data_IF_011025600815
#
_entry.id   IF_011025600815
#
_cell.length_a   1.000
_cell.length_b   1.000
_cell.length_c   1.000
_cell.angle_alpha   90.00
_cell.angle_beta   90.00
_cell.angle_gamma   90.00
#
_symmetry.space_group_name_H-M   'P 1'
#
loop_
_entity.id
_entity.type
_entity.pdbx_description
1 polymer ?
#
# COMPACT_ATOMS: atom_id res chain seq x y z
N UNK A 1 10.98 19.85 -7.89
CA UNK A 1 9.40 19.77 -7.22
C UNK A 1 8.78 18.53 -7.31
N UNK A 2 8.22 17.95 -6.45
CA UNK A 2 7.31 16.68 -6.19
C UNK A 2 5.78 16.70 -6.97
N UNK A 3 5.53 15.55 -7.84
CA UNK A 3 3.94 15.95 -8.61
C UNK A 3 2.70 15.44 -7.49
N UNK A 4 1.15 15.96 -7.18
CA UNK A 4 0.38 15.72 -6.62
C UNK A 4 0.21 13.96 -6.42
N UNK A 5 0.35 13.17 -7.30
CA UNK A 5 0.01 11.48 -7.28
C UNK A 5 1.35 11.18 -6.51
N UNK A 6 3.19 11.64 -6.98
CA UNK A 6 4.09 11.42 -6.18
C UNK A 6 3.88 11.61 -4.32
N UNK A 7 3.08 12.62 -4.25
CA UNK A 7 2.97 13.26 -2.99
C UNK A 7 1.60 12.80 -2.03
N UNK A 8 0.80 11.95 -2.96
CA UNK A 8 -0.73 10.93 -2.65
C UNK A 8 0.27 9.99 -2.07
N UNK A 9 1.08 9.48 -2.60
CA UNK A 9 1.79 8.07 -2.34
C UNK A 9 2.17 7.88 -1.20
N UNK A 10 3.38 9.20 -1.36
CA UNK A 10 4.51 9.28 0.31
C UNK A 10 3.05 9.18 1.26
N UNK A 11 2.12 10.27 1.75
CA UNK A 11 1.09 10.42 2.58
C UNK A 11 0.02 8.81 2.90
N UNK A 12 0.09 8.40 1.64
CA UNK A 12 -1.08 7.47 1.64
C UNK A 12 0.46 6.14 2.56
N UNK A 13 1.41 6.06 2.08
CA UNK A 13 2.79 5.34 2.55
C UNK A 13 3.04 5.92 4.60
N UNK A 14 3.12 7.32 4.68
CA UNK A 14 2.95 7.92 5.93
C UNK A 14 2.02 7.46 7.03
N UNK A 15 0.96 6.96 6.20
CA UNK A 15 -0.58 6.97 7.37
C UNK A 15 -0.47 5.62 7.75
N UNK A 16 0.28 4.58 6.48
CA UNK A 16 0.43 3.47 6.59
C UNK A 16 1.31 3.26 7.85
N UNK A 17 2.65 3.90 7.86
CA UNK A 17 3.82 3.46 8.70
C UNK A 17 3.29 3.74 10.06
N UNK A 18 2.71 4.99 10.11
CA UNK A 18 2.13 5.72 11.45
C UNK A 18 1.11 4.85 12.11
N UNK A 19 0.06 4.37 11.53
CA UNK A 19 -0.87 3.27 11.84
C UNK A 19 -0.52 2.05 12.13
N UNK A 20 0.57 0.97 11.50
CA UNK A 20 1.53 0.26 12.06
C UNK A 20 2.58 0.20 13.23
N UNK A 21 2.17 1.34 13.86
CA UNK A 21 3.33 1.80 14.99
C UNK A 21 2.50 2.12 15.88
N UNK A 22 1.16 2.72 16.22
CA UNK A 22 0.88 3.73 17.16
C UNK A 22 -0.74 2.81 16.92
N UNK A 23 -1.69 2.71 16.15
CA UNK A 23 -3.11 2.66 16.20
C UNK A 23 -3.46 1.12 15.91
N UNK A 24 -2.52 0.20 15.14
CA UNK A 24 -2.64 -0.92 14.58
C UNK A 24 -3.74 -1.26 14.15
N UNK A 25 -5.13 -0.58 13.54
CA UNK A 25 -6.02 -0.72 12.73
C UNK A 25 -5.69 -1.46 11.29
N UNK A 26 -6.87 -2.00 11.25
CA UNK A 26 -5.75 -2.88 10.31
C UNK A 26 -7.03 -2.28 9.02
N UNK A 27 -8.10 -1.52 9.57
CA UNK A 27 -9.05 -1.49 8.54
C UNK A 27 -8.28 -0.57 7.72
N UNK A 28 -7.63 0.68 8.12
CA UNK A 28 -6.77 2.11 7.36
C UNK A 28 -5.65 1.28 6.78
N UNK A 29 -4.79 0.34 7.69
CA UNK A 29 -3.75 -0.17 6.18
C UNK A 29 -4.48 -0.48 5.22
N UNK A 30 -4.81 -1.57 5.29
CA UNK A 30 -6.23 -2.21 4.09
C UNK A 30 -7.01 -0.97 3.17
N UNK A 31 -7.40 -0.39 3.69
CA UNK A 31 -7.68 1.06 2.24
C UNK A 31 -6.92 2.03 1.97
N UNK A 32 -5.62 2.25 2.87
CA UNK A 32 -5.06 2.87 1.98
C UNK A 32 -4.21 2.16 1.29
N UNK A 33 -3.75 0.71 1.09
CA UNK A 33 -2.93 0.03 0.09
C UNK A 33 -3.89 -0.34 -0.64
N UNK A 34 -5.49 -1.01 -0.54
CA UNK A 34 -6.00 -0.57 -1.84
C UNK A 34 -6.22 0.44 -2.73
N UNK A 35 -6.14 1.39 -1.95
CA UNK A 35 -6.14 2.91 -3.09
C UNK A 35 -5.14 3.42 -3.56
N UNK A 36 -3.54 2.95 -3.24
CA UNK A 36 -2.27 2.49 -3.31
C UNK A 36 -2.47 1.49 -4.70
N UNK A 37 -3.18 0.52 -4.62
CA UNK A 37 -3.46 -0.57 -5.65
C UNK A 37 -4.13 0.17 -6.63
N UNK A 38 -4.99 0.61 -6.57
CA UNK A 38 -5.93 1.61 -7.43
C UNK A 38 -5.33 2.41 -8.44
N UNK A 39 -4.68 3.14 -7.99
CA UNK A 39 -3.70 4.16 -8.43
C UNK A 39 -2.37 3.81 -9.29
N UNK A 40 -1.91 2.70 -8.90
CA UNK A 40 -0.60 1.99 -9.35
C UNK A 40 -0.25 1.59 -10.91
N UNK A 41 -1.44 1.27 -11.60
CA UNK A 41 -1.42 1.38 -12.69
C UNK A 41 -1.25 2.81 -14.01
N UNK A 42 -1.57 3.96 -12.84
CA UNK A 42 -1.53 5.33 -13.32
C UNK A 42 -0.11 5.70 -12.78
N UNK A 43 0.45 4.90 -11.68
CA UNK A 43 1.91 6.09 -11.79
C UNK A 43 2.91 6.23 -13.07
N UNK A 44 3.24 7.63 -12.72
CA UNK A 44 3.76 7.96 -14.42
C UNK A 44 5.28 9.21 -13.74
N UNK A 45 6.12 8.91 -14.01
CA UNK A 45 7.37 9.83 -13.53
C UNK A 45 7.02 10.21 -12.31
N UNK A 46 7.24 8.70 -10.91
CA UNK A 46 6.92 9.19 -9.80
C UNK A 46 8.35 9.53 -9.41
N UNK A 47 8.33 10.81 -8.31
CA UNK A 47 9.54 11.36 -7.59
C UNK A 47 10.25 10.57 -7.21
N UNK A 48 11.48 10.21 -7.01
CA UNK A 48 12.39 9.60 -6.43
C UNK A 48 11.89 9.00 -5.40
N UNK A 49 11.98 10.08 -4.52
CA UNK A 49 11.85 9.77 -2.88
C UNK A 49 10.20 8.88 -2.78
N UNK A 50 9.23 9.20 -3.64
CA UNK A 50 8.19 8.54 -3.77
C UNK A 50 8.79 6.60 -3.49
N UNK A 51 9.33 6.41 -5.23
CA UNK A 51 9.65 5.10 -5.29
C UNK A 51 10.74 4.73 -4.18
N UNK A 52 11.19 5.36 -3.65
CA UNK A 52 12.40 4.88 -2.44
C UNK A 52 11.19 4.41 -1.29
N UNK A 53 10.14 5.29 -1.18
CA UNK A 53 9.47 5.10 0.11
C UNK A 53 8.01 3.39 -0.33
N UNK A 54 7.93 3.47 -1.64
CA UNK A 54 7.51 2.33 -1.68
C UNK A 54 7.89 0.88 -1.76
N UNK A 55 9.24 1.31 -2.31
CA UNK A 55 10.17 0.09 -1.81
C UNK A 55 10.44 -0.23 -0.27
N UNK A 56 10.18 1.06 0.40
CA UNK A 56 10.59 1.00 1.73
C UNK A 56 9.74 0.47 2.40
N UNK A 57 8.69 0.65 1.82
CA UNK A 57 7.32 0.34 2.97
C UNK A 57 7.17 -1.52 2.70
N UNK A 58 7.72 -2.10 1.44
CA UNK A 58 7.66 -3.75 0.98
C UNK A 58 8.74 -4.23 2.52
N UNK A 59 10.08 -3.88 2.45
CA UNK A 59 10.97 -4.17 3.16
C UNK A 59 10.65 -4.22 4.48
N UNK A 60 9.71 -3.28 4.69
CA UNK A 60 9.42 -2.89 6.66
C UNK A 60 8.85 -4.00 7.04
N UNK A 61 7.47 -4.52 5.81
CA UNK A 61 6.41 -5.74 6.11
C UNK A 61 6.92 -6.52 5.91
N UNK A 62 7.71 -7.04 4.81
CA UNK A 62 8.38 -8.39 4.66
C UNK A 62 9.57 -8.69 6.20
N UNK A 63 10.24 -7.50 6.74
CA UNK A 63 10.90 -7.53 7.81
C UNK A 63 10.21 -8.33 9.31
N UNK A 64 8.84 -7.31 9.55
CA UNK A 64 8.09 -7.61 10.13
C UNK A 64 7.53 -8.87 10.49
N UNK A 65 7.16 -9.55 8.83
CA UNK A 65 6.48 -11.07 8.93
C UNK A 65 7.25 -11.91 8.86
N UNK A 66 9.02 -11.83 8.85
CA UNK A 66 9.85 -12.64 9.39
C UNK A 66 10.16 -13.09 10.77
N UNK A 67 10.23 -11.86 10.98
CA UNK A 67 9.97 -11.67 12.74
C UNK A 67 9.19 -12.50 13.18
N UNK A 68 7.84 -12.36 13.00
CA UNK A 68 6.59 -12.94 13.30
C UNK A 68 6.36 -14.69 13.15
N UNK A 69 7.41 -15.20 11.80
CA UNK A 69 7.20 -16.39 11.76
C UNK A 69 8.36 -16.76 12.39
N UNK A 70 9.36 -15.66 12.74
CA UNK A 70 10.55 -16.88 13.91
C UNK A 70 9.53 -17.06 15.03
N UNK A 71 9.10 -15.60 15.48
CA UNK A 71 8.64 -16.03 16.83
C UNK A 71 7.56 -17.18 16.72
N UNK A 72 6.38 -17.55 16.13
CA UNK A 72 5.51 -18.83 15.71
C UNK A 72 6.45 -20.22 15.58
N UNK A 73 7.76 -20.00 15.58
CA UNK A 73 8.21 -21.22 15.73
C UNK A 73 9.32 -21.69 17.04
N UNK A 74 8.94 -20.45 17.80
CA UNK A 74 9.49 -20.51 18.96
C UNK A 74 8.53 -20.71 20.26
N UNK A 75 7.22 -20.15 20.10
CA UNK A 75 6.11 -20.14 21.01
C UNK A 75 5.28 -21.73 21.04
N UNK A 76 5.23 -21.63 21.99
CA UNK A 76 4.97 -22.75 23.16
C UNK A 76 3.52 -22.91 23.56
N UNK A 77 3.39 -21.78 24.23
CA UNK A 77 1.78 -21.62 24.52
C UNK A 77 0.67 -21.55 23.25
N UNK A 78 -0.05 -21.80 23.44
CA UNK A 78 -1.54 -22.57 22.27
C UNK A 78 -2.45 -20.94 22.29
N UNK A 79 -2.24 -20.28 22.95
CA UNK A 79 -2.79 -18.66 22.90
C UNK A 79 -2.39 -18.03 22.17
N UNK A 80 -0.75 -17.72 22.94
CA UNK A 80 -0.18 -17.06 22.34
C UNK A 80 0.69 -17.58 20.32
N UNK A 81 0.44 -18.52 20.46
CA UNK A 81 0.58 -19.17 18.84
C UNK A 81 -0.55 -18.47 18.08
N UNK A 82 -1.87 -18.69 18.26
CA UNK A 82 -3.14 -17.84 17.63
C UNK A 82 -2.99 -16.79 17.05
N UNK A 83 -2.51 -15.73 18.06
CA UNK A 83 -2.61 -14.07 17.86
C UNK A 83 -1.09 -14.21 17.18
N UNK A 84 -0.03 -14.53 17.46
CA UNK A 84 0.79 -14.23 16.33
C UNK A 84 0.62 -15.02 15.13
N UNK A 85 -0.25 -16.24 14.99
CA UNK A 85 -0.48 -16.52 13.57
C UNK A 85 -1.52 -15.62 12.35
N UNK A 86 -2.90 -15.15 13.45
CA UNK A 86 -3.43 -14.11 13.27
C UNK A 86 -2.54 -12.58 12.49
N UNK A 87 -1.96 -11.74 13.61
CA UNK A 87 -0.51 -11.08 13.20
C UNK A 87 0.23 -11.56 11.86
N UNK A 88 0.69 -12.00 11.87
CA UNK A 88 1.20 -12.48 10.71
C UNK A 88 0.75 -12.81 9.34
N UNK A 89 -0.64 -13.66 9.30
CA UNK A 89 -1.64 -13.45 8.13
C UNK A 89 -1.99 -12.32 8.25
N UNK A 90 -2.17 -11.11 8.91
CA UNK A 90 -2.56 -9.62 8.33
C UNK A 90 -1.28 -9.33 7.80
N UNK A 91 -0.15 -9.46 7.96
CA UNK A 91 0.46 -8.83 7.65
C UNK A 91 1.47 -9.63 6.23
N UNK A 92 1.36 -10.43 6.42
CA UNK A 92 1.11 -11.62 4.69
C UNK A 92 0.15 -10.05 3.79
N UNK A 93 -1.12 -10.37 4.23
CA UNK A 93 -2.15 -9.66 3.08
C UNK A 93 -1.94 -8.50 2.59
N UNK A 94 -1.30 -7.34 3.70
CA UNK A 94 -0.71 -5.91 3.52
C UNK A 94 0.77 -6.52 2.27
N UNK A 95 1.46 -7.20 2.59
CA UNK A 95 2.79 -7.62 1.73
C UNK A 95 2.02 -7.55 0.50
N UNK A 96 1.08 -8.77 0.10
CA UNK A 96 0.59 -9.23 -0.88
C UNK A 96 -0.21 -7.87 -1.38
N UNK A 97 -1.12 -7.44 -0.79
CA UNK A 97 -1.18 -5.62 -1.50
C UNK A 97 -0.39 -4.80 -1.97
N UNK A 98 0.94 -4.69 -1.05
CA UNK A 98 2.32 -3.82 -1.92
C UNK A 98 2.76 -4.44 -3.03
N UNK A 99 2.77 -5.92 -3.12
CA UNK A 99 3.59 -6.72 -4.11
C UNK A 99 2.71 -6.41 -5.13
N UNK A 100 0.96 -6.60 -5.43
CA UNK A 100 0.41 -5.95 -6.17
C UNK A 100 0.82 -4.77 -7.05
N UNK A 101 0.58 -3.56 -6.03
CA UNK A 101 0.75 -2.48 -6.29
C UNK A 101 1.97 -2.29 -7.29
N UNK A 102 3.02 -2.81 -6.68
CA UNK A 102 4.97 -3.06 -7.39
C UNK A 102 3.89 -3.96 -9.06
N UNK A 103 3.48 -4.97 -8.61
CA UNK A 103 3.55 -5.69 -10.31
C UNK A 103 2.64 -4.90 -11.09
N UNK A 104 1.68 -4.15 -10.57
CA UNK A 104 0.68 -3.01 -11.12
C UNK A 104 2.10 -2.02 -12.06
N UNK A 105 2.74 -1.06 -11.22
CA UNK A 105 3.67 -0.59 -12.12
C UNK A 105 4.66 -0.86 -12.52
N UNK A 106 5.36 -2.16 -12.80
CA UNK A 106 6.33 -2.57 -13.71
C UNK A 106 6.01 -3.26 -14.61
N UNK A 107 4.31 -3.93 -14.81
CA UNK A 107 3.88 -3.87 -15.48
C UNK A 107 2.99 -2.81 -16.67
N UNK A 108 2.30 -1.89 -16.31
CA UNK A 108 1.90 -0.97 -16.84
C UNK A 108 2.64 0.70 -17.62
N UNK A 109 3.31 0.48 -16.24
CA UNK A 109 4.02 1.77 -16.12
C UNK A 109 5.86 2.34 -16.06
N UNK A 110 6.25 0.95 -16.02
CA UNK A 110 7.57 0.66 -15.96
C UNK A 110 8.77 1.62 -16.82
N UNK A 111 8.73 1.58 -18.47
CA UNK A 111 9.63 2.24 -18.83
C UNK A 111 9.35 3.89 -18.86
N UNK A 112 8.55 4.24 -17.59
CA UNK A 112 7.82 5.57 -17.19
C UNK A 112 8.21 5.97 -15.45
N UNK A 113 9.11 5.01 -14.95
CA UNK A 113 9.20 4.84 -13.75
C UNK A 113 10.79 4.19 -13.14
N UNK A 114 11.60 4.44 -14.03
CA UNK A 114 12.75 3.96 -14.12
C UNK A 114 13.52 4.27 -12.62
N UNK A 115 13.08 5.42 -11.73
CA UNK A 115 13.30 5.68 -10.37
C UNK A 115 12.99 4.28 -9.59
N UNK A 116 11.35 3.52 -9.97
CA UNK A 116 11.21 2.84 -9.22
C UNK A 116 11.73 1.18 -8.79
N UNK A 117 12.64 1.29 -10.76
CA UNK A 117 13.28 -0.07 -10.86
C UNK A 117 14.63 0.10 -9.76
N UNK A 118 15.06 1.06 -10.58
CA UNK A 118 16.22 1.62 -9.70
C UNK A 118 16.40 1.41 -7.67
N UNK A 119 15.43 1.34 -7.29
CA UNK A 119 14.87 1.93 -5.73
C UNK A 119 15.09 -0.28 -5.37
N UNK A 120 14.42 -0.84 -6.67
CA UNK A 120 14.15 -1.87 -6.43
C UNK A 120 15.16 -2.90 -6.78
N UNK A 121 16.01 -2.86 -7.87
CA UNK A 121 17.56 -3.35 -7.86
C UNK A 121 18.03 -2.76 -6.46
N UNK A 122 17.90 -1.79 -5.64
CA UNK A 122 19.06 -1.63 -4.46
C UNK A 122 18.22 -2.22 -3.52
N UNK A 123 17.22 -2.38 -3.55
CA UNK A 123 16.71 -3.71 -2.16
C UNK A 123 16.19 -4.84 -1.95
N UNK A 124 16.81 -5.43 -3.59
CA UNK A 124 16.18 -6.29 -3.80
C UNK A 124 16.16 -7.29 -3.10
N UNK A 125 16.93 -7.55 -1.97
CA UNK A 125 17.36 -8.54 -0.73
C UNK A 125 15.93 -8.92 -0.37
N UNK A 126 15.11 -7.86 0.15
CA UNK A 126 13.87 -8.07 0.54
C UNK A 126 13.14 -8.85 -0.15
N UNK A 127 13.16 -9.78 -1.20
CA UNK A 127 12.26 -10.23 -2.04
C UNK A 127 12.64 -11.71 -1.68
N UNK A 128 13.89 -11.99 -1.30
CA UNK A 128 14.22 -13.56 -1.43
C UNK A 128 13.36 -14.14 -0.60
N UNK A 129 13.25 -13.88 0.84
CA UNK A 129 12.72 -14.69 1.87
C UNK A 129 10.56 -14.37 1.23
N UNK A 130 10.23 -13.88 0.93
CA UNK A 130 9.11 -13.72 0.05
C UNK A 130 9.15 -14.37 -0.95
N UNK A 131 10.15 -14.83 -1.71
CA UNK A 131 9.73 -16.32 -3.06
C UNK A 131 9.19 -17.80 -2.22
N UNK A 132 9.34 -17.98 -1.35
CA UNK A 132 9.56 -19.01 -0.28
C UNK A 132 8.13 -19.39 -0.24
N UNK A 133 6.90 -18.30 -0.03
CA UNK A 133 5.74 -18.21 0.15
C UNK A 133 4.91 -18.33 -1.05
N UNK A 134 4.55 -19.64 -0.69
CA UNK A 134 3.20 -19.88 -2.10
C UNK A 134 2.46 -19.01 -2.16
N UNK A 135 1.86 -18.40 -1.32
CA UNK A 135 0.49 -16.76 -1.89
C UNK A 135 1.64 -16.09 -2.68
N UNK A 136 3.00 -15.29 -2.53
CA UNK A 136 3.52 -14.53 -2.32
C UNK A 136 4.41 -15.13 -3.91
N UNK A 137 4.74 -15.57 -4.20
CA UNK A 137 6.38 -16.36 -4.92
C UNK A 137 5.55 -15.61 -6.73
N UNK A 138 4.37 -16.09 -6.85
CA UNK A 138 4.30 -15.32 -8.10
C UNK A 138 4.28 -13.79 -8.57
N UNK A 139 3.86 -13.34 -7.43
CA UNK A 139 4.42 -11.74 -7.81
C UNK A 139 5.82 -11.49 -7.00
N UNK A 140 6.08 -12.26 -6.48
CA UNK A 140 7.79 -11.68 -6.62
C UNK A 140 8.41 -12.55 -7.66
N UNK A 141 8.33 -13.48 -8.36
CA UNK A 141 8.54 -13.47 -9.87
C UNK A 141 8.81 -12.59 -10.60
N UNK A 142 8.13 -12.37 -11.44
CA UNK A 142 7.56 -11.31 -12.19
C UNK A 142 8.62 -9.81 -11.70
N UNK A 143 8.83 -9.37 -10.41
CA UNK A 143 9.51 -8.26 -9.87
C UNK A 143 11.23 -9.05 -10.34
N UNK A 144 10.89 -9.77 -9.73
CA UNK A 144 12.67 -10.62 -10.07
C UNK A 144 12.78 -11.37 -11.23
N UNK A 145 12.40 -11.30 -12.13
CA UNK A 145 12.35 -11.41 -14.19
C UNK A 145 12.84 -9.63 -14.37
N UNK A 146 11.85 -8.93 -14.22
CA UNK A 146 12.29 -7.37 -14.65
C UNK A 146 13.82 -7.08 -13.76
N UNK A 147 14.01 -7.43 -12.66
CA UNK A 147 15.43 -6.85 -11.55
C UNK A 147 16.71 -7.80 -12.81
N UNK A 148 16.64 -8.96 -13.05
CA UNK A 148 17.43 -9.79 -13.46
C UNK A 148 17.71 -9.50 -14.69
N UNK A 149 16.90 -8.83 -15.80
CA UNK A 149 16.56 -7.98 -17.31
C UNK A 149 17.74 -6.71 -16.84
N UNK A 150 17.36 -5.81 -16.13
CA UNK A 150 18.32 -4.67 -15.59
C UNK A 150 19.43 -5.09 -15.34
N UNK A 151 19.51 -5.96 -13.87
CA UNK A 151 21.06 -6.34 -13.26
C UNK A 151 21.92 -6.80 -15.10
N UNK A 152 21.19 -7.70 -15.15
CA UNK A 152 22.36 -7.93 -17.16
C UNK A 152 22.77 -7.08 -17.57
N UNK A 153 21.78 -5.87 -17.78
CA UNK A 153 22.13 -4.85 -18.41
C UNK A 153 23.39 -4.07 -17.80
N UNK A 154 23.43 -3.78 -16.59
CA UNK A 154 24.18 -3.16 -15.81
C UNK A 154 25.35 -3.74 -15.78
N UNK A 155 25.29 -5.12 -15.35
CA UNK A 155 26.56 -5.84 -15.48
C UNK A 155 27.46 -6.01 -16.66
N UNK A 156 26.86 -5.96 -17.91
CA UNK A 156 27.48 -6.48 -19.23
C UNK A 156 28.25 -4.53 -19.78
N UNK A 157 27.65 -3.81 -19.20
CA UNK A 157 28.56 -2.41 -19.32
C UNK A 157 29.89 -2.14 -18.00
N UNK A 158 29.47 -2.58 -16.93
CA UNK A 158 30.53 -3.04 -15.92
C UNK A 158 31.55 -3.26 -16.26
N UNK A 159 31.07 -4.74 -16.95
CA UNK A 159 32.09 -5.70 -17.57
C UNK A 159 32.76 -4.85 -18.78
N UNK A 160 32.73 -3.83 -19.89
CA UNK A 160 32.45 -3.60 -20.35
C UNK A 160 33.58 -2.43 -20.21
N UNK A 161 33.92 -1.50 -19.15
CA UNK A 161 34.60 -0.60 -18.33
C UNK A 161 35.37 -0.93 -16.85
N UNK A 162 36.63 -1.54 -17.37
CA UNK A 162 37.25 -2.45 -16.05
C UNK A 162 37.51 -1.04 -15.10
N UNK A 163 37.54 0.18 -15.08
CA UNK A 163 37.87 0.83 -14.09
C UNK A 163 36.98 1.74 -13.14
N UNK A 164 35.46 2.16 -14.02
CA UNK A 164 35.09 2.89 -13.79
C UNK A 164 33.64 2.47 -12.67
N UNK A 165 33.35 3.08 -11.31
CA UNK A 165 32.34 3.15 -10.46
C UNK A 165 31.29 3.74 -10.93
N UNK A 166 29.57 3.16 -11.87
CA UNK A 166 28.87 3.71 -11.86
C UNK A 166 28.54 4.19 -11.04
N UNK A 167 28.31 5.84 -11.97
CA UNK A 167 27.43 7.37 -11.12
C UNK A 167 25.94 6.86 -11.19
N UNK A 168 25.01 7.12 -10.67
CA UNK A 168 23.74 6.87 -10.03
C UNK A 168 23.31 7.44 -11.47
N UNK A 169 23.83 8.37 -12.35
CA UNK A 169 23.65 9.27 -13.27
C UNK A 169 23.83 7.70 -14.52
N UNK A 170 24.26 7.46 -14.48
CA UNK A 170 25.15 6.11 -15.47
C UNK A 170 24.22 5.47 -15.60
N UNK A 171 23.75 4.65 -14.09
CA UNK A 171 22.95 3.52 -14.10
C UNK A 171 21.66 3.93 -14.26
N UNK A 172 21.28 5.30 -14.14
CA UNK A 172 19.59 5.91 -14.99
C UNK A 172 19.36 5.87 -16.00
N UNK A 173 20.43 6.39 -16.76
CA UNK A 173 20.64 6.25 -18.23
C UNK A 173 21.05 4.75 -19.09
N UNK A 174 21.91 3.63 -18.31
CA UNK A 174 21.57 2.37 -18.70
C UNK A 174 20.18 1.90 -18.62
N UNK A 175 19.29 2.28 -17.53
CA UNK A 175 18.30 1.97 -17.09
C UNK A 175 17.10 2.48 -18.31
N UNK A 176 17.20 3.45 -18.98
CA UNK A 176 16.19 4.08 -20.14
C UNK A 176 16.89 3.59 -21.52
N UNK A 177 18.09 3.30 -21.60
CA UNK A 177 18.60 2.20 -22.68
C UNK A 177 17.82 0.58 -22.31
N UNK A 178 18.17 0.48 -21.53
CA UNK A 178 17.18 -1.43 -21.13
C UNK A 178 16.04 -1.41 -21.58
N UNK A 179 15.28 0.28 -20.78
CA UNK A 179 13.62 -0.42 -21.23
C UNK A 179 13.07 -0.43 -22.67
N UNK A 180 14.27 0.28 -23.83
CA UNK A 180 13.78 0.21 -25.04
C UNK A 180 13.53 -1.58 -25.61
N UNK A 181 14.53 -1.86 -25.02
CA UNK A 181 14.65 -3.96 -25.13
C UNK A 181 13.88 -4.66 -24.76
N UNK A 182 13.06 -4.04 -23.00
CA UNK A 182 12.09 -4.55 -22.65
C UNK A 182 10.47 -4.94 -23.11
N UNK A 183 10.22 -5.86 -23.51
CA UNK A 183 8.97 -6.46 -24.21
C UNK A 183 8.12 -6.91 -23.06
N UNK A 184 8.29 -7.00 -22.07
CA UNK A 184 7.37 -7.76 -20.85
C UNK A 184 7.34 -9.13 -20.87
N UNK A 185 8.02 -9.55 -21.75
CA UNK A 185 8.21 -11.12 -22.13
C UNK A 185 8.50 -12.19 -20.38
N UNK A 186 7.51 -12.95 -20.45
CA UNK A 186 7.55 -14.53 -19.64
C UNK A 186 6.77 -13.21 -17.88
N UNK A 187 6.33 -12.37 -17.94
CA UNK A 187 5.29 -11.89 -16.73
C UNK A 187 4.84 -12.41 -17.04
N UNK A 188 3.93 -13.50 -15.67
CA UNK A 188 3.02 -13.61 -14.93
C UNK A 188 1.52 -12.57 -14.93
N UNK A 189 0.73 -12.99 -16.22
CA UNK A 189 -0.41 -12.37 -16.03
C UNK A 189 -1.64 -12.21 -14.61
N UNK A 190 -1.36 -10.68 -14.07
CA UNK A 190 -2.65 -10.83 -13.02
C UNK A 190 -3.57 -10.04 -13.38
N UNK A 191 -4.59 -10.12 -12.92
CA UNK A 191 -6.38 -9.45 -12.92
C UNK A 191 -5.85 -8.28 -12.37
N UNK A 192 -5.75 -7.09 -12.95
CA UNK A 192 -6.35 -5.85 -12.39
C UNK A 192 -7.17 -5.64 -10.85
N UNK A 193 -6.72 -5.69 -9.57
CA UNK A 193 -7.15 -5.68 -8.67
C UNK A 193 -7.68 -4.55 -8.61
N UNK A 194 -8.71 -4.27 -8.71
CA UNK A 194 -10.19 -3.14 -8.42
C UNK A 194 -10.76 -3.38 -7.11
N UNK A 195 -10.34 -2.71 -6.39
CA UNK A 195 -10.91 -1.77 -5.00
C UNK A 195 -12.13 -0.99 -5.20
N UNK A 196 -13.20 -1.46 -4.87
CA UNK A 196 -14.43 -0.45 -4.91
C UNK A 196 -14.53 -0.42 -3.10
N UNK A 197 -14.82 1.24 -2.88
CA UNK A 197 -15.15 1.67 -1.53
C UNK A 197 -16.54 0.94 -1.31
N UNK A 198 -16.87 0.44 -0.23
CA UNK A 198 -18.30 0.34 0.02
C UNK A 198 -18.59 1.79 0.35
N UNK A 199 -19.96 2.27 -0.25
CA UNK A 199 -20.14 3.17 0.60
C UNK A 199 -21.12 2.80 1.74
N UNK A 200 -21.10 3.50 2.73
CA UNK A 200 -22.37 3.08 3.91
C UNK A 200 -23.95 3.75 3.15
N UNK A 201 -24.59 2.95 3.69
CA UNK A 201 -26.20 3.39 3.44
C UNK A 201 -25.90 5.28 4.04
N UNK A 202 -25.63 5.60 5.12
CA UNK A 202 -26.11 6.72 5.73
C UNK A 202 -25.02 7.24 5.81
N UNK A 203 -23.93 7.96 5.10
CA UNK A 203 -22.85 8.43 5.65
C UNK A 203 -23.57 9.39 6.46
N UNK A 204 -24.36 10.41 6.11
CA UNK A 204 -24.77 11.40 7.40
C UNK A 204 -24.79 10.85 8.71
N UNK A 205 -24.75 9.66 9.26
CA UNK A 205 -25.12 9.35 10.38
C UNK A 205 -23.32 9.56 11.10
N UNK A 206 -23.00 9.41 10.20
CA UNK A 206 -21.06 9.38 10.77
C UNK A 206 -20.90 10.62 10.45
N UNK A 207 -20.58 10.92 9.13
CA UNK A 207 -19.96 12.26 8.49
C UNK A 207 -20.52 13.71 9.19
N UNK A 208 -21.61 13.91 9.40
CA UNK A 208 -22.34 14.84 9.73
C UNK A 208 -22.18 15.08 11.57
N UNK A 209 -22.34 14.15 12.23
CA UNK A 209 -21.86 14.63 13.57
C UNK A 209 -20.29 14.72 13.87
N UNK A 210 -19.58 14.25 13.22
CA UNK A 210 -17.73 14.36 13.06
C UNK A 210 -17.56 15.64 12.80
N UNK A 211 -17.97 15.75 11.32
CA UNK A 211 -17.28 17.68 10.80
C UNK A 211 -18.50 18.28 12.12
N UNK A 212 -19.37 18.09 12.35
CA UNK A 212 -19.95 18.99 13.41
C UNK A 212 -18.88 19.33 15.24
N UNK A 213 -18.45 17.75 15.31
CA UNK A 213 -17.35 17.56 16.25
C UNK A 213 -16.08 18.58 16.07
N UNK A 214 -15.73 18.52 15.01
CA UNK A 214 -14.57 19.06 14.17
C UNK A 214 -14.78 20.69 14.19
N UNK A 215 -15.72 21.39 13.80
CA UNK A 215 -15.91 22.70 13.70
C UNK A 215 -16.26 23.29 15.20
N UNK A 216 -17.19 22.53 16.01
CA UNK A 216 -17.30 23.17 17.83
C UNK A 216 -15.89 23.24 18.16
N UNK A 217 -15.12 22.20 18.11
CA UNK A 217 -13.52 21.77 18.72
C UNK A 217 -12.74 22.67 18.43
N UNK A 218 -12.66 23.36 16.95
CA UNK A 218 -11.88 24.03 16.48
C UNK A 218 -12.85 25.72 16.62
N UNK A 219 -13.79 26.30 16.69
CA UNK A 219 -14.41 27.09 17.21
C UNK A 219 -14.26 27.39 18.55
N UNK A 220 -14.65 26.53 19.42
CA UNK A 220 -14.30 26.27 20.83
C UNK A 220 -12.60 27.21 20.87
N UNK A 221 -11.54 26.12 20.12
CA UNK A 221 -9.87 26.60 20.67
C UNK A 221 -10.05 27.84 19.77
N UNK A 222 -10.21 28.69 18.92
CA UNK A 222 -9.78 29.62 17.87
C UNK A 222 -10.99 30.31 17.09
N UNK A 223 -12.03 30.78 18.05
CA UNK A 223 -13.15 31.60 17.56
C UNK A 223 -12.97 32.80 16.38
N UNK A 224 -11.63 33.11 16.39
CA UNK A 224 -11.44 34.48 15.21
C UNK A 224 -11.21 33.74 13.95
N UNK A 225 -10.68 32.10 13.59
CA UNK A 225 -9.91 31.52 12.41
C UNK A 225 -11.22 31.21 11.57
N UNK A 226 -12.41 31.03 11.59
CA UNK A 226 -13.21 30.15 11.18
C UNK A 226 -13.82 31.02 9.93
N UNK A 227 -14.25 32.23 10.36
CA UNK A 227 -15.18 33.46 9.30
C UNK A 227 -13.66 33.73 8.46
N UNK A 228 -12.82 33.55 8.64
CA UNK A 228 -11.53 34.33 7.32
C UNK A 228 -10.92 33.07 6.12
N UNK A 229 -11.32 32.76 5.46
CA UNK A 229 -10.83 31.64 4.38
C UNK A 229 -10.02 31.25 4.35
N UNK A 230 -9.02 32.54 4.48
CA UNK A 230 -7.35 32.89 4.31
C UNK A 230 -6.33 32.10 5.81
N UNK A 231 -7.40 31.61 6.69
CA UNK A 231 -6.83 31.07 8.05
C UNK A 231 -7.31 29.80 8.39
N UNK A 232 -8.05 28.85 7.37
CA UNK A 232 -7.89 27.70 7.62
C UNK A 232 -6.50 27.18 7.35
N UNK A 233 -5.94 26.68 8.28
CA UNK A 233 -4.67 25.81 7.94
C UNK A 233 -5.03 24.50 7.64
N UNK A 234 -5.20 24.03 6.62
CA UNK A 234 -5.88 22.72 6.20
C UNK A 234 -4.58 21.70 6.21
N UNK A 235 -3.48 22.16 7.02
CA UNK A 235 -2.42 21.06 7.62
C UNK A 235 -1.38 22.04 8.36
N UNK A 236 -1.97 22.64 9.90
CA UNK A 236 -0.86 23.11 10.68
C UNK A 236 -0.94 22.44 12.05
N UNK A 237 -0.09 22.02 12.59
CA UNK A 237 0.30 21.86 13.84
C UNK A 237 -0.92 20.75 14.68
N UNK A 238 -0.89 19.51 14.53
CA UNK A 238 0.10 18.75 15.35
C UNK A 238 -0.22 18.48 17.18
N UNK A 239 -1.80 18.88 17.18
CA UNK A 239 -2.18 18.38 18.50
C UNK A 239 -3.81 17.41 18.51
N UNK A 240 -3.87 17.52 17.39
CA UNK A 240 -4.90 16.59 16.82
C UNK A 240 -4.71 15.24 16.89
N UNK A 241 -4.94 14.98 18.06
CA UNK A 241 -4.54 13.49 18.45
C UNK A 241 -6.06 12.67 18.03
N UNK A 242 -5.74 11.59 17.01
CA UNK A 242 -6.97 10.86 16.66
C UNK A 242 -7.42 9.54 17.99
N UNK A 243 -6.69 9.59 19.30
CA UNK A 243 -7.14 8.65 20.18
C UNK A 243 -8.14 9.55 21.20
N UNK A 244 -8.33 10.80 20.89
CA UNK A 244 -9.52 11.33 21.90
C UNK A 244 -10.76 11.09 20.73
N UNK A 245 -10.89 10.49 19.73
CA UNK A 245 -12.34 10.44 19.20
C UNK A 245 -12.52 8.89 19.25
N UNK A 246 -13.73 8.96 20.20
CA UNK A 246 -13.74 7.85 20.37
C UNK A 246 -14.61 6.73 19.34
N UNK A 247 -14.29 5.76 18.39
CA UNK A 247 -14.64 5.35 17.40
C UNK A 247 -15.82 4.12 18.49
N UNK A 248 -16.49 4.14 18.13
CA UNK A 248 -18.07 3.54 18.52
C UNK A 248 -17.80 2.65 17.03
N UNK A 249 -16.94 1.46 17.37
CA UNK A 249 -17.59 0.31 16.45
C UNK A 249 -18.71 0.14 16.24
N UNK A 250 -19.22 0.07 15.15
CA UNK A 250 -20.60 -0.08 14.84
C UNK A 250 -20.18 -2.01 14.98
N UNK A 251 -21.15 -2.51 15.34
CA UNK A 251 -20.85 -4.74 15.62
C UNK A 251 -21.43 -4.81 14.02
N UNK A 252 -20.27 -4.94 13.44
CA UNK A 252 -20.87 -5.70 11.70
C UNK A 252 -19.94 -7.05 11.94
N UNK A 253 -21.36 -7.82 12.18
CA UNK A 253 -21.34 -9.36 12.09
C UNK A 253 -21.68 -9.74 10.86
N UNK A 254 -20.06 -10.42 10.79
CA UNK A 254 -20.20 -11.27 9.38
C UNK A 254 -21.32 -12.21 9.19
N UNK A 255 -22.79 -11.97 8.58
CA UNK A 255 -23.41 -12.85 7.98
C UNK A 255 -23.11 -13.32 6.59
N UNK A 256 -22.19 -14.57 6.53
CA UNK A 256 -22.47 -15.19 5.13
C UNK A 256 -23.75 -15.66 4.69
N UNK A 257 -24.67 -14.66 3.90
CA UNK A 257 -25.47 -15.78 2.75
C UNK A 257 -25.17 -16.68 1.77
N UNK A 258 -25.35 -17.80 1.97
CA UNK A 258 -25.54 -18.59 1.05
C UNK A 258 -26.57 -18.78 -0.19
N UNK A 259 -26.46 -18.08 -1.00
CA UNK A 259 -27.65 -18.56 -2.37
C UNK A 259 -28.80 -19.48 -2.08
N UNK A 260 -29.80 -18.89 -2.08
CA UNK A 260 -30.91 -19.70 -2.95
C UNK A 260 -32.48 -19.15 -2.30
N UNK A 261 -32.68 -18.69 -4.19
CA UNK A 261 -34.03 -18.09 -4.52
C UNK A 261 -34.54 -19.60 -5.55
N UNK A 262 -35.80 -19.57 -5.47
CA UNK A 262 -37.13 -18.59 -5.02
C UNK A 262 -38.34 -19.04 -4.83
N UNK A 263 -38.87 -18.35 -4.21
CA UNK A 263 -40.63 -18.95 -4.70
C UNK A 263 -41.66 -17.81 -3.89
N UNK A 264 -42.48 -16.76 -4.20
CA UNK A 264 -43.81 -15.78 -3.38
C UNK A 264 -45.00 -16.75 -3.85
N UNK A 265 -46.02 -16.68 -3.23
CA UNK A 265 -46.54 -15.62 -2.87
C UNK A 265 -47.50 -15.92 -1.59
N UNK A 266 -48.70 -15.40 -1.33
CA UNK A 266 -49.19 -13.64 -1.50
C UNK A 266 -49.57 -12.82 -0.65
N UNK A 267 -49.77 -11.70 -0.66
CA UNK A 267 -49.62 -10.32 0.10
C UNK A 267 -51.06 -10.49 0.95
N UNK A 268 -51.46 -8.74 2.26
CA UNK A 268 -52.32 -9.11 2.43
C UNK A 268 -53.59 -8.17 2.03
N UNK A 269 -54.32 -8.34 2.13
CA UNK A 269 -55.93 -7.80 1.75
C UNK A 269 -55.97 -6.75 2.57
N UNK A 270 -56.29 -5.32 2.03
CA UNK A 270 -56.84 -3.93 2.88
C UNK A 270 -57.73 -4.18 3.95
N UNK A 271 -58.13 -3.44 4.68
CA UNK A 271 -58.89 -3.03 5.87
C UNK A 271 -58.63 -1.69 5.88
#
# INVERSE_FOLDING_TARGET
>A
DISLGSLLVVVMIRVIQYNLQHMKDDYLTTNCLATLANMAPFFIHMHPYASQRLVFLLGTLSRRLIKLQTYLTSASDQAELVALQEEADMYADFLHSSLQCLNACITYTLPRNLHLVYELIHQKHCLDPLAKDLKLRDLVHNIQKVLQYFEDQINSKLASNEEADLSISDIMAILAQGVEGWKGQDLKVFNESKFKYEEEANPGDFFVPFVWDLVVYNMNQHPAKLWNPATLPLLADAAFSLAEVRFHAGNGGSETEAQDLPHLPPGPELV
#
